data_IF_476106131544
#
_entry.id   IF_476106131544
#
_cell.length_a   1.000
_cell.length_b   1.000
_cell.length_c   1.000
_cell.angle_alpha   90.00
_cell.angle_beta   90.00
_cell.angle_gamma   90.00
#
_symmetry.space_group_name_H-M   'P 1'
#
loop_
_entity.id
_entity.type
_entity.pdbx_description
1 polymer ?
#
# COMPACT_ATOMS: atom_id res chain seq x y z
N UNK A 1 -24.30 26.75 -6.30
CA UNK A 1 -23.23 27.09 -4.94
C UNK A 1 -23.51 25.92 -3.94
N UNK A 2 -24.73 25.43 -3.55
CA UNK A 2 -24.66 24.15 -2.35
C UNK A 2 -24.02 22.87 -3.16
N UNK A 3 -24.17 22.79 -4.48
CA UNK A 3 -23.27 21.09 -4.98
C UNK A 3 -21.98 21.22 -4.97
N UNK A 4 -21.44 22.27 -5.19
CA UNK A 4 -19.73 22.49 -5.24
C UNK A 4 -19.12 22.66 -4.16
N UNK A 5 -20.29 23.00 -2.87
CA UNK A 5 -19.35 23.01 -1.42
C UNK A 5 -19.64 21.22 -0.96
N UNK A 6 -20.84 20.55 -1.37
CA UNK A 6 -21.01 19.00 -1.15
C UNK A 6 -19.58 18.80 -1.46
N UNK A 7 -19.45 18.59 -3.04
CA UNK A 7 -18.22 18.20 -3.90
C UNK A 7 -17.00 18.20 -3.25
N UNK A 8 -16.36 19.65 -2.45
CA UNK A 8 -15.89 19.93 -1.86
C UNK A 8 -15.22 19.05 -0.28
N UNK A 9 -16.81 18.70 0.23
CA UNK A 9 -17.11 18.31 1.72
C UNK A 9 -16.66 16.68 1.52
N UNK A 10 -17.06 16.30 0.46
CA UNK A 10 -16.84 15.00 0.25
C UNK A 10 -15.23 15.13 -0.25
N UNK A 11 -14.74 15.65 -0.74
CA UNK A 11 -13.04 15.54 -1.37
C UNK A 11 -12.19 15.66 0.22
N UNK A 12 -12.71 16.14 0.98
CA UNK A 12 -12.05 16.65 1.93
C UNK A 12 -12.31 15.23 3.30
N UNK A 13 -13.12 14.87 3.13
CA UNK A 13 -13.68 13.44 3.45
C UNK A 13 -12.80 12.09 3.15
N UNK A 14 -12.32 12.19 1.98
CA UNK A 14 -12.01 11.04 1.39
C UNK A 14 -10.37 11.57 1.61
N UNK A 15 -10.06 12.43 2.31
CA UNK A 15 -8.55 13.01 1.92
C UNK A 15 -8.32 12.62 3.42
N UNK A 16 -8.83 12.16 4.37
CA UNK A 16 -8.13 12.14 5.41
C UNK A 16 -7.99 10.52 5.92
N UNK A 17 -9.14 9.47 5.05
CA UNK A 17 -8.76 8.19 5.14
C UNK A 17 -7.87 7.89 4.81
N UNK A 18 -7.09 8.23 4.17
CA UNK A 18 -5.71 8.07 3.28
C UNK A 18 -4.41 8.46 4.12
N UNK A 19 -4.91 9.84 4.75
CA UNK A 19 -3.67 9.99 5.70
C UNK A 19 -3.51 9.61 7.24
N UNK A 20 -4.37 8.60 7.58
CA UNK A 20 -4.64 7.98 8.96
C UNK A 20 -3.73 6.53 8.95
N UNK A 21 -3.76 5.76 8.00
CA UNK A 21 -3.53 4.41 7.24
C UNK A 21 -1.48 5.02 7.20
N UNK A 22 -1.41 5.74 6.55
CA UNK A 22 0.33 6.14 6.59
C UNK A 22 0.59 7.05 7.81
N UNK A 23 -0.42 7.78 8.62
CA UNK A 23 0.23 8.24 9.57
C UNK A 23 0.54 6.77 10.90
N UNK A 24 -0.84 5.89 10.99
CA UNK A 24 -0.09 4.76 11.63
C UNK A 24 0.81 3.62 11.37
N UNK A 25 0.89 3.46 10.15
CA UNK A 25 2.15 3.02 9.96
C UNK A 25 3.47 3.50 9.84
N UNK A 26 3.79 4.83 9.45
CA UNK A 26 4.85 5.94 10.14
C UNK A 26 5.07 5.87 11.77
N UNK A 27 4.16 5.67 12.46
CA UNK A 27 4.31 5.56 13.90
C UNK A 27 4.67 4.19 14.53
N UNK A 28 4.07 2.82 13.43
CA UNK A 28 4.74 1.89 14.11
C UNK A 28 6.31 1.56 13.33
N UNK A 29 6.98 2.40 12.19
CA UNK A 29 8.00 2.28 11.73
C UNK A 29 8.56 3.59 12.86
N UNK A 30 8.24 3.91 13.53
CA UNK A 30 9.28 4.86 14.40
C UNK A 30 9.27 3.79 15.59
N UNK A 31 8.65 3.65 16.08
CA UNK A 31 8.48 2.62 17.17
C UNK A 31 9.03 1.26 16.99
N UNK A 32 9.32 0.61 15.60
CA UNK A 32 9.98 -0.48 15.31
C UNK A 32 11.58 0.16 15.39
N UNK A 33 12.05 1.34 14.91
CA UNK A 33 13.44 1.53 14.93
C UNK A 33 13.78 2.14 16.17
N UNK A 34 12.61 2.63 16.81
CA UNK A 34 13.02 2.64 18.22
C UNK A 34 13.38 2.10 19.31
N UNK A 35 13.11 0.59 19.04
CA UNK A 35 13.36 -0.60 19.83
C UNK A 35 14.12 -1.38 19.22
N UNK A 36 14.69 -1.08 17.91
CA UNK A 36 15.84 -2.07 17.07
C UNK A 36 16.95 -0.85 17.89
N UNK A 37 17.02 0.58 17.92
CA UNK A 37 18.10 1.19 18.60
C UNK A 37 17.88 0.72 20.35
N UNK A 38 17.28 0.58 20.84
CA UNK A 38 17.55 -0.30 22.46
C UNK A 38 18.34 -0.93 22.17
N UNK A 39 17.74 -2.22 21.05
CA UNK A 39 18.51 -3.66 21.37
C UNK A 39 19.92 -3.58 20.96
N UNK A 40 20.30 -2.50 19.69
CA UNK A 40 21.65 -2.41 19.41
C UNK A 40 22.71 -1.43 20.67
N UNK A 41 21.80 -0.59 21.29
CA UNK A 41 22.51 -0.40 22.79
C UNK A 41 22.81 -1.13 23.81
N UNK A 42 21.47 -2.07 24.20
CA UNK A 42 21.25 -2.74 25.09
C UNK A 42 22.82 -4.54 24.55
N UNK A 43 22.99 -4.53 23.36
CA UNK A 43 23.83 -5.43 22.47
C UNK A 43 25.46 -5.34 23.18
N UNK A 44 25.38 -3.40 22.56
CA UNK A 44 27.03 -3.01 22.99
C UNK A 44 27.50 -2.81 24.16
N UNK A 45 26.11 -2.52 25.11
CA UNK A 45 26.55 -2.86 26.51
C UNK A 45 27.01 -3.83 27.56
N UNK A 46 26.56 -4.90 26.88
CA UNK A 46 26.71 -6.31 27.06
C UNK A 46 27.82 -6.84 26.74
N UNK A 47 28.65 -6.60 25.59
CA UNK A 47 29.77 -6.42 24.92
C UNK A 47 30.66 -5.88 26.09
N UNK A 48 30.46 -4.35 26.73
CA UNK A 48 31.35 -3.72 27.28
C UNK A 48 31.49 -4.46 28.50
N UNK A 49 30.31 -5.27 29.05
CA UNK A 49 30.51 -5.69 30.53
C UNK A 49 30.58 -7.07 30.12
N UNK A 50 31.37 -7.60 29.21
CA UNK A 50 32.04 -9.27 29.58
C UNK A 50 33.23 -8.85 29.51
N UNK A 51 33.81 -7.65 29.45
CA UNK A 51 35.06 -7.55 29.94
C UNK A 51 35.77 -7.47 31.20
N UNK A 52 34.55 -6.83 31.61
CA UNK A 52 34.83 -6.26 33.69
C UNK A 52 33.42 -7.38 34.16
N UNK A 53 33.97 -8.75 34.16
CA UNK A 53 32.98 -9.86 34.92
C UNK A 53 32.79 -9.59 36.39
N UNK A 54 32.33 -8.76 36.72
CA UNK A 54 31.90 -8.71 38.34
C UNK A 54 30.63 -9.43 39.01
N UNK A 55 29.50 -9.42 38.18
CA UNK A 55 28.34 -10.26 38.34
C UNK A 55 27.63 -11.38 36.97
N UNK A 56 27.56 -12.53 37.11
CA UNK A 56 27.00 -13.43 35.90
C UNK A 56 25.09 -12.86 36.07
N UNK A 57 25.03 -12.17 37.44
CA UNK A 57 23.90 -11.59 37.78
C UNK A 57 23.10 -10.61 37.25
N UNK A 58 24.29 -9.89 36.95
CA UNK A 58 24.02 -9.00 35.68
C UNK A 58 24.05 -8.34 34.52
N UNK A 59 24.76 -9.84 34.07
CA UNK A 59 24.64 -10.41 32.74
C UNK A 59 23.57 -11.08 32.23
N UNK A 60 22.93 -11.75 33.61
CA UNK A 60 21.72 -12.61 33.41
C UNK A 60 20.43 -11.52 33.10
N UNK A 61 20.54 -10.36 33.74
CA UNK A 61 19.48 -9.20 34.12
C UNK A 61 19.62 -8.65 32.54
N UNK A 62 20.70 -8.05 31.77
CA UNK A 62 21.37 -7.53 30.55
C UNK A 62 20.31 -8.19 29.52
N UNK A 63 20.76 -9.84 29.21
CA UNK A 63 20.27 -10.72 28.57
C UNK A 63 19.07 -10.93 28.66
N UNK A 64 18.43 -10.87 29.68
CA UNK A 64 16.90 -10.90 29.80
C UNK A 64 16.34 -9.45 29.39
N UNK A 65 16.55 -8.68 29.48
CA UNK A 65 16.04 -7.43 29.12
C UNK A 65 16.16 -7.21 27.48
N UNK A 66 17.46 -7.75 27.22
CA UNK A 66 17.39 -7.93 25.25
C UNK A 66 16.64 -8.59 24.83
N UNK A 67 16.41 -9.83 25.35
CA UNK A 67 15.70 -10.91 24.98
C UNK A 67 13.89 -10.42 25.19
N UNK A 68 14.10 -9.65 25.79
CA UNK A 68 11.93 -9.34 26.00
C UNK A 68 11.84 -8.07 25.29
N UNK A 69 13.33 -6.81 24.65
CA UNK A 69 12.91 -5.74 23.81
C UNK A 69 13.21 -6.69 22.72
N UNK A 70 13.40 -7.85 22.05
CA UNK A 70 13.64 -8.39 21.21
C UNK A 70 12.76 -9.25 20.99
N UNK A 71 11.95 -9.56 21.88
CA UNK A 71 10.16 -10.69 21.71
C UNK A 71 9.26 -8.93 21.25
N UNK A 72 9.64 -7.97 21.76
CA UNK A 72 8.59 -6.69 21.06
C UNK A 72 8.64 -6.41 19.90
N UNK A 73 9.87 -6.33 19.37
CA UNK A 73 10.15 -5.79 18.54
C UNK A 73 9.79 -7.14 17.49
N UNK A 74 9.99 -8.22 17.48
CA UNK A 74 9.55 -9.51 16.62
C UNK A 74 7.96 -8.73 16.81
N UNK A 75 7.37 -9.00 17.80
CA UNK A 75 5.99 -8.59 18.08
C UNK A 75 5.60 -7.84 17.10
N UNK A 76 5.91 -6.53 16.78
CA UNK A 76 5.67 -4.96 16.18
C UNK A 76 6.27 -5.59 14.66
N UNK A 77 7.07 -6.42 14.01
CA UNK A 77 6.96 -6.71 12.78
C UNK A 77 5.80 -7.90 11.94
N UNK A 78 5.70 -8.62 12.90
CA UNK A 78 4.53 -9.31 12.94
C UNK A 78 3.34 -8.92 12.13
N UNK A 79 3.35 -7.02 13.54
CA UNK A 79 1.50 -6.48 13.54
C UNK A 79 2.00 -5.79 12.32
N UNK A 80 3.03 -5.18 11.96
CA UNK A 80 2.99 -4.19 10.66
C UNK A 80 3.01 -5.65 9.45
N UNK A 81 3.18 -6.96 9.14
CA UNK A 81 3.29 -7.59 8.28
C UNK A 81 1.45 -7.97 8.25
N UNK A 82 0.56 -8.08 9.56
CA UNK A 82 -0.41 -8.14 9.23
C UNK A 82 -1.35 -7.13 8.66
N UNK A 83 -1.02 -6.25 9.09
CA UNK A 83 -1.64 -4.67 8.42
C UNK A 83 -1.29 -4.53 6.91
N UNK A 84 0.21 -4.77 6.47
CA UNK A 84 0.25 -4.77 5.10
C UNK A 84 -0.13 -6.13 3.96
N UNK A 85 -0.60 -7.37 4.53
CA UNK A 85 -1.27 -7.80 4.35
C UNK A 85 -2.85 -7.61 4.39
N UNK A 86 -3.30 -6.90 5.00
CA UNK A 86 -4.59 -6.34 5.11
C UNK A 86 -4.88 -5.22 3.75
N UNK A 87 -3.69 -4.42 3.48
CA UNK A 87 -3.67 -3.54 2.84
C UNK A 87 -3.52 -3.53 1.19
N UNK A 88 -2.44 -5.66 0.86
CA UNK A 88 -2.94 -5.83 0.01
C UNK A 88 -3.90 -6.43 -0.47
N UNK A 89 -4.63 -7.11 -0.05
CA UNK A 89 -6.08 -7.17 -0.08
C UNK A 89 -7.04 -6.59 0.01
N UNK A 90 -7.30 -5.30 0.47
CA UNK A 90 -7.33 -3.66 0.04
C UNK A 90 -7.49 -3.36 -1.47
N UNK A 91 -5.87 -3.10 -1.54
CA UNK A 91 -5.27 -2.92 -2.77
C UNK A 91 -5.47 -3.57 -4.01
N UNK A 92 -5.46 -5.09 -3.95
CA UNK A 92 -6.01 -5.79 -4.80
C UNK A 92 -7.58 -6.11 -5.46
N UNK A 93 -8.46 -5.74 -4.42
CA UNK A 93 -9.86 -5.25 -4.82
C UNK A 93 -9.96 -3.91 -4.93
N UNK A 94 -9.24 -2.95 -4.97
CA UNK A 94 -9.26 -1.70 -6.13
C UNK A 94 -8.84 -2.05 -6.79
N UNK A 95 -8.20 -2.58 -7.33
CA UNK A 95 -7.33 -2.98 -8.64
C UNK A 95 -8.07 -3.54 -9.47
N UNK A 96 -9.15 -4.33 -9.03
CA UNK A 96 -9.99 -5.83 -9.53
C UNK A 96 -11.02 -4.86 -9.67
N UNK A 97 -11.40 -3.91 -8.93
CA UNK A 97 -12.69 -2.89 -9.44
C UNK A 97 -12.26 -1.97 -10.89
N UNK A 98 -11.24 -1.13 -10.38
CA UNK A 98 -10.38 -0.56 -11.46
C UNK A 98 -10.45 -1.36 -12.98
N UNK A 99 -10.06 -2.22 -12.66
CA UNK A 99 -9.57 -3.12 -14.26
C UNK A 99 -10.83 -3.36 -14.76
N UNK A 100 -12.30 -3.47 -14.08
CA UNK A 100 -13.44 -3.87 -14.45
C UNK A 100 -13.90 -2.83 -15.54
N UNK A 101 -13.65 -1.47 -14.63
CA UNK A 101 -14.52 -0.40 -15.04
C UNK A 101 -13.71 0.03 -16.19
N UNK A 102 -11.99 0.07 -16.43
CA UNK A 102 -11.71 0.14 -17.34
C UNK A 102 -11.95 -0.95 -18.78
N UNK A 103 -12.19 -1.97 -18.51
CA UNK A 103 -12.38 -2.87 -19.80
C UNK A 103 -13.70 -3.00 -20.16
N UNK A 104 -15.14 -2.34 -19.26
CA UNK A 104 -16.23 -2.13 -19.53
C UNK A 104 -16.19 -0.81 -20.73
N UNK A 105 -15.32 0.25 -20.36
CA UNK A 105 -15.20 1.85 -20.81
C UNK A 105 -14.50 1.07 -22.22
N UNK A 106 -13.77 0.34 -22.42
CA UNK A 106 -12.74 0.13 -23.53
C UNK A 106 -13.68 -0.39 -24.26
N UNK A 107 -14.55 -1.58 -23.89
CA UNK A 107 -15.38 -2.14 -24.92
C UNK A 107 -16.68 -1.10 -25.54
N UNK A 108 -17.21 -0.47 -24.64
CA UNK A 108 -18.10 0.51 -25.22
C UNK A 108 -17.78 1.61 -25.98
N UNK A 109 -15.76 2.07 -25.86
CA UNK A 109 -15.50 3.29 -26.51
C UNK A 109 -15.26 2.04 -28.04
N UNK A 110 -15.24 0.76 -28.36
CA UNK A 110 -14.56 0.00 -29.20
C UNK A 110 -15.80 -0.02 -30.06
N UNK A 111 -16.62 -0.54 -29.46
CA UNK A 111 -18.21 -0.39 -30.19
C UNK A 111 -18.97 0.77 -30.97
N UNK A 112 -18.30 1.62 -29.59
CA UNK A 112 -18.89 3.24 -30.74
C UNK A 112 -18.05 3.58 -31.66
N UNK A 113 -16.17 3.42 -31.73
CA UNK A 113 -15.96 3.49 -32.67
C UNK A 113 -15.72 2.93 -33.94
N UNK A 114 -15.95 1.33 -33.56
CA UNK A 114 -16.64 0.24 -35.17
C UNK A 114 -17.58 1.19 -35.58
N UNK A 115 -18.85 1.61 -34.75
CA UNK A 115 -20.22 2.24 -35.25
C UNK A 115 -19.60 3.34 -36.26
N UNK A 116 -18.99 4.21 -35.73
CA UNK A 116 -18.14 5.11 -36.27
C UNK A 116 -17.57 5.16 -37.66
N UNK A 117 -16.37 3.62 -37.63
CA UNK A 117 -15.85 3.56 -39.05
C UNK A 117 -16.41 2.93 -39.99
N UNK A 118 -17.75 2.06 -39.70
CA UNK A 118 -18.81 1.88 -40.95
C UNK A 118 -19.41 2.70 -40.86
N UNK A 119 -19.87 3.48 -40.40
CA UNK A 119 -21.00 4.77 -41.28
C UNK A 119 -19.62 6.35 -41.37
N UNK A 120 -18.27 6.10 -41.70
CA UNK A 120 -17.52 7.26 -41.98
C UNK A 120 -17.90 7.94 -43.00
N UNK A 121 -18.85 7.48 -44.06
CA UNK A 121 -19.18 8.41 -44.97
C UNK A 121 -19.56 9.82 -45.46
N UNK A 122 -18.74 10.61 -45.45
CA UNK A 122 -18.97 12.05 -44.94
C UNK A 122 -20.10 12.40 -45.91
N UNK A 123 -20.48 11.59 -47.10
CA UNK A 123 -21.66 12.08 -47.70
C UNK A 123 -22.92 11.66 -46.72
N UNK A 124 -22.79 10.33 -46.18
CA UNK A 124 -23.73 10.30 -45.25
C UNK A 124 -23.98 10.79 -44.04
N UNK A 125 -23.11 11.86 -43.63
CA UNK A 125 -23.19 12.87 -42.87
C UNK A 125 -23.86 14.35 -43.44
N UNK A 126 -23.39 14.47 -44.40
CA UNK A 126 -23.60 15.76 -45.10
C UNK A 126 -25.46 15.31 -45.55
N UNK A 127 -25.86 14.04 -45.91
CA UNK A 127 -27.00 13.89 -46.56
C UNK A 127 -27.77 14.09 -45.17
N UNK A 128 -27.40 13.12 -43.84
CA UNK A 128 -28.25 13.39 -42.88
C UNK A 128 -28.35 14.78 -42.21
N UNK A 129 -27.82 15.64 -42.40
CA UNK A 129 -27.69 17.33 -42.39
C UNK A 129 -28.39 17.97 -43.18
N UNK A 130 -28.47 17.70 -44.52
CA UNK A 130 -29.21 18.45 -45.48
C UNK A 130 -30.56 17.80 -45.67
N UNK A 131 -30.71 16.78 -45.56
CA UNK A 131 -32.23 16.07 -45.65
C UNK A 131 -33.00 16.66 -44.38
N UNK A 132 -32.80 17.58 -43.77
CA UNK A 132 -33.65 18.26 -42.76
C UNK A 132 -34.63 18.90 -43.59
N UNK A 133 -35.75 19.07 -43.02
CA UNK A 133 -36.88 19.82 -43.07
C UNK A 133 -37.49 21.35 -43.28
N UNK A 134 -36.06 21.88 -42.19
CA UNK A 134 -36.30 23.22 -41.41
C UNK A 134 -34.79 23.68 -41.37
N UNK A 135 -34.30 24.79 -41.09
CA UNK A 135 -33.19 25.55 -40.96
C UNK A 135 -32.83 24.95 -39.02
N UNK A 136 -34.07 25.23 -38.40
CA UNK A 136 -34.00 24.61 -37.35
C UNK A 136 -33.54 23.28 -36.97
N UNK A 137 -33.73 22.18 -37.86
CA UNK A 137 -33.93 20.93 -37.53
C UNK A 137 -32.32 20.77 -38.47
N UNK A 138 -31.56 21.83 -39.22
CA UNK A 138 -30.32 21.83 -40.00
C UNK A 138 -29.29 21.74 -38.96
N UNK A 139 -29.84 22.95 -38.11
CA UNK A 139 -28.70 23.10 -37.06
C UNK A 139 -28.99 22.22 -35.77
N UNK A 140 -30.05 21.78 -35.81
CA UNK A 140 -30.05 20.79 -34.30
C UNK A 140 -28.95 19.28 -34.66
N UNK A 141 -29.13 19.00 -36.03
CA UNK A 141 -28.08 17.86 -36.22
C UNK A 141 -26.84 18.27 -36.26
N UNK A 142 -26.15 19.49 -36.95
CA UNK A 142 -25.01 19.42 -36.79
C UNK A 142 -24.55 19.61 -35.68
N UNK A 143 -25.23 20.65 -34.20
CA UNK A 143 -24.80 20.32 -33.08
C UNK A 143 -24.92 19.19 -32.44
N UNK A 144 -25.40 18.05 -32.88
CA UNK A 144 -25.59 16.37 -32.65
C UNK A 144 -24.49 16.31 -33.01
N UNK A 145 -23.66 16.31 -34.26
CA UNK A 145 -22.93 15.79 -34.81
C UNK A 145 -21.73 16.00 -33.73
N UNK A 146 -21.53 17.46 -33.90
CA UNK A 146 -20.10 17.90 -32.88
C UNK A 146 -19.79 17.55 -31.43
N UNK A 147 -21.57 17.72 -30.85
CA UNK A 147 -21.41 16.79 -29.58
C UNK A 147 -20.97 15.58 -29.41
N UNK A 148 -21.34 14.89 -30.32
CA UNK A 148 -20.97 13.50 -30.31
C UNK A 148 -19.65 13.32 -30.59
N UNK A 149 -18.85 13.97 -31.27
CA UNK A 149 -17.51 13.98 -31.76
C UNK A 149 -16.85 14.24 -30.19
N UNK A 150 -17.14 15.16 -29.72
CA UNK A 150 -16.73 15.79 -28.29
C UNK A 150 -16.71 14.88 -27.15
N UNK A 151 -17.89 14.03 -27.17
CA UNK A 151 -18.20 13.28 -26.25
C UNK A 151 -17.24 11.66 -26.70
N UNK A 152 -17.06 11.45 -27.56
CA UNK A 152 -16.16 10.32 -28.27
C UNK A 152 -14.62 10.87 -27.66
N UNK A 153 -14.42 12.21 -28.00
CA UNK A 153 -13.13 12.58 -27.22
C UNK A 153 -12.83 12.55 -26.13
N UNK A 154 -13.91 12.95 -25.17
CA UNK A 154 -14.12 12.61 -23.57
C UNK A 154 -14.04 11.49 -23.37
N UNK A 155 -14.34 10.39 -23.92
CA UNK A 155 -13.90 8.78 -23.58
C UNK A 155 -13.25 8.40 -23.55
N UNK A 156 -12.34 8.83 -24.90
CA UNK A 156 -10.93 8.46 -25.02
C UNK A 156 -9.79 9.03 -23.72
N UNK A 157 -9.86 10.38 -23.51
CA UNK A 157 -9.46 10.98 -22.66
C UNK A 157 -9.82 10.05 -21.00
N UNK A 158 -10.83 9.62 -20.79
CA UNK A 158 -11.07 9.31 -19.66
C UNK A 158 -10.60 7.58 -19.32
N UNK A 159 -11.03 6.96 -20.90
CA UNK A 159 -9.92 5.85 -20.83
C UNK A 159 -8.44 5.92 -20.21
N UNK A 160 -7.48 6.38 -20.81
CA UNK A 160 -6.52 7.32 -20.83
C UNK A 160 -6.29 7.48 -19.18
N UNK A 161 -7.35 8.04 -18.48
CA UNK A 161 -6.79 8.11 -16.82
C UNK A 161 -7.34 7.61 -16.41
N UNK A 162 -8.28 6.67 -16.78
CA UNK A 162 -8.08 5.38 -15.66
C UNK A 162 -7.24 4.35 -16.26
N UNK A 163 -6.75 4.17 -17.21
CA UNK A 163 -5.47 3.32 -17.28
C UNK A 163 -4.22 3.48 -16.22
N UNK A 164 -4.30 4.85 -16.53
CA UNK A 164 -2.99 6.12 -15.71
C UNK A 164 -3.28 5.58 -14.44
N UNK A 165 -4.55 5.22 -13.40
CA UNK A 165 -4.98 4.73 -12.26
C UNK A 165 -4.60 3.44 -12.13
N UNK A 166 -4.71 2.59 -13.09
CA UNK A 166 -4.64 0.90 -12.95
C UNK A 166 -2.97 0.52 -12.75
N UNK A 167 -2.38 1.27 -13.64
CA UNK A 167 -1.09 1.57 -13.47
C UNK A 167 -0.44 1.54 -12.46
N UNK A 168 -0.71 3.09 -11.47
CA UNK A 168 -0.42 3.67 -10.38
C UNK A 168 -0.25 2.67 -9.56
N UNK A 169 -2.32 2.20 -9.35
CA UNK A 169 -2.48 1.30 -8.31
C UNK A 169 -1.72 -0.19 -8.43
N UNK A 170 -1.33 -0.64 -9.47
CA UNK A 170 -0.43 -1.89 -9.69
C UNK A 170 0.79 -1.18 -8.81
N UNK A 171 1.64 -0.29 -9.27
CA UNK A 171 2.82 0.04 -8.81
C UNK A 171 2.31 -0.25 -7.46
N UNK A 172 1.54 0.27 -6.90
CA UNK A 172 1.63 0.73 -5.39
C UNK A 172 1.71 -0.56 -4.59
N UNK A 173 0.60 -1.99 -5.49
CA UNK A 173 0.36 -3.08 -4.87
C UNK A 173 1.68 -3.85 -4.86
N UNK A 174 2.91 -3.39 -5.98
CA UNK A 174 4.00 -4.08 -5.94
C UNK A 174 4.66 -4.06 -5.07
N UNK A 175 5.00 -1.80 -4.58
CA UNK A 175 5.97 -1.59 -3.15
C UNK A 175 5.38 -2.82 -2.35
N UNK A 176 3.76 -2.29 -1.38
CA UNK A 176 3.22 -2.94 -0.45
C UNK A 176 3.98 -4.38 -0.28
N UNK A 177 3.67 -5.14 -1.54
CA UNK A 177 4.41 -6.39 -1.49
C UNK A 177 5.50 -6.59 -1.30
N UNK A 178 6.68 -6.25 -1.60
CA UNK A 178 8.08 -5.81 -1.72
C UNK A 178 8.51 -5.83 -0.19
N UNK A 179 7.30 -4.25 0.66
CA UNK A 179 7.66 -4.09 2.10
C UNK A 179 7.63 -5.04 2.94
N UNK A 180 6.49 -5.79 2.68
CA UNK A 180 6.16 -7.18 3.08
C UNK A 180 7.04 -8.55 3.51
N UNK A 181 7.73 -8.73 2.41
CA UNK A 181 8.54 -9.60 1.55
C UNK A 181 9.84 -9.22 3.21
N UNK A 182 10.05 -8.13 2.58
CA UNK A 182 11.10 -7.54 3.59
C UNK A 182 11.65 -7.44 4.77
N UNK A 183 9.72 -6.85 5.40
CA UNK A 183 9.73 -7.21 7.11
C UNK A 183 9.81 -9.15 7.18
N UNK A 184 9.34 -9.73 6.39
CA UNK A 184 9.23 -11.00 6.75
C UNK A 184 10.85 -11.61 6.88
N UNK A 185 11.48 -11.23 6.32
CA UNK A 185 12.90 -11.56 6.27
C UNK A 185 13.50 -11.65 7.50
N UNK A 186 13.27 -9.88 7.64
CA UNK A 186 13.83 -9.30 9.37
C UNK A 186 13.53 -10.05 10.46
N UNK A 187 11.90 -10.08 10.08
CA UNK A 187 11.39 -11.05 11.49
C UNK A 187 11.90 -12.41 11.80
N UNK A 188 12.24 -12.98 10.04
CA UNK A 188 13.21 -14.34 10.25
C UNK A 188 14.69 -13.94 10.87
N UNK A 189 15.45 -13.36 10.53
CA UNK A 189 16.68 -13.18 11.17
C UNK A 189 16.27 -12.62 12.62
N UNK A 190 15.90 -12.01 12.90
CA UNK A 190 15.48 -11.43 14.67
C UNK A 190 15.24 -12.85 15.75
N UNK A 191 13.97 -13.81 15.07
CA UNK A 191 13.82 -14.39 15.56
C UNK A 191 15.06 -16.00 15.72
N UNK A 192 15.89 -15.75 14.64
CA UNK A 192 17.05 -16.52 14.65
C UNK A 192 17.90 -15.88 16.11
N UNK A 193 18.15 -14.86 16.18
CA UNK A 193 19.07 -13.96 16.97
C UNK A 193 18.37 -14.21 18.81
N UNK A 194 17.07 -14.39 18.44
CA UNK A 194 16.35 -14.84 19.96
C UNK A 194 16.67 -16.03 20.44
N UNK A 195 16.61 -16.41 19.45
CA UNK A 195 17.07 -18.44 20.39
C UNK A 195 18.54 -18.52 20.26
N UNK A 196 19.06 -17.46 19.94
CA UNK A 196 20.69 -17.61 20.62
C UNK A 196 20.36 -17.25 21.51
N UNK A 197 20.18 -15.87 21.61
CA UNK A 197 20.16 -15.25 23.02
C UNK A 197 19.29 -16.03 24.16
N UNK A 198 18.24 -16.93 23.58
CA UNK A 198 17.95 -17.66 25.27
C UNK A 198 18.34 -18.48 25.52
N UNK A 199 19.06 -19.41 24.09
CA UNK A 199 20.61 -20.46 24.37
C UNK A 199 21.18 -19.88 25.71
N UNK A 200 21.59 -19.01 25.02
CA UNK A 200 23.02 -18.41 25.79
C UNK A 200 22.50 -17.81 27.20
N UNK A 201 21.46 -17.54 27.61
CA UNK A 201 20.64 -17.29 28.85
C UNK A 201 20.58 -18.45 29.34
N UNK A 202 19.94 -19.55 28.82
CA UNK A 202 19.86 -21.22 29.39
C UNK A 202 21.28 -21.60 29.81
N UNK A 203 22.31 -21.64 29.44
CA UNK A 203 23.59 -21.40 29.34
C UNK A 203 24.50 -21.29 30.48
N UNK A 204 23.84 -19.68 30.76
CA UNK A 204 24.53 -19.05 31.92
C UNK A 204 23.68 -19.20 33.37
N UNK A 205 22.30 -19.69 32.90
CA UNK A 205 21.38 -19.93 34.46
C UNK A 205 22.08 -21.61 34.64
N UNK A 206 22.63 -22.55 33.79
CA UNK A 206 22.85 -23.90 34.04
C UNK A 206 24.11 -23.59 34.81
N UNK A 207 25.21 -22.64 34.13
CA UNK A 207 26.57 -22.29 34.86
C UNK A 207 26.37 -21.68 36.05
N UNK A 208 25.20 -20.87 36.42
CA UNK A 208 25.10 -20.05 37.88
C UNK A 208 24.71 -20.94 38.89
N UNK A 209 23.48 -22.01 38.14
CA UNK A 209 23.01 -23.23 39.35
C UNK A 209 23.92 -24.13 40.12
N UNK A 210 25.18 -24.59 38.68
CA UNK A 210 26.25 -25.19 38.96
C UNK A 210 26.99 -25.20 40.39
N UNK A 211 27.51 -23.47 39.95
CA UNK A 211 28.33 -22.96 41.02
C UNK A 211 27.78 -22.99 42.29
N UNK A 212 26.34 -22.64 42.70
CA UNK A 212 25.38 -22.43 43.88
C UNK A 212 25.19 -24.10 44.72
N UNK A 213 25.55 -25.16 43.49
CA UNK A 213 25.50 -26.17 44.11
C UNK A 213 26.78 -26.88 44.73
N UNK A 214 28.07 -25.94 44.20
CA UNK A 214 29.59 -26.90 44.57
C UNK A 214 30.14 -26.02 46.09
N UNK A 215 29.30 -24.90 46.43
CA UNK A 215 29.50 -24.05 47.97
C UNK A 215 28.38 -24.30 48.76
#
# INVERSE_FOLDING_TARGET
MKRIFLLLIACCLLGTLYAQSTRKIRELESKRKELHQQIAESETLLQSTRKDVKSQLDNLALLTGQIEERKKYIHTIESDVNTLAGEITSLQKQLGKLQRELNDKKQKYETSVQYMYRNKSIQEKLMFIFSAESLSQTYRRLRYVQEYANYQRLQGMEIERKQKQVTAKKKELEQTKKAKENLLKQGEAEKAKLEIQEKDRQTLLANLQKKQKGI
#
